data_IF_314757464984
#
_entry.id   IF_314757464984
#
_cell.length_a   1.000
_cell.length_b   1.000
_cell.length_c   1.000
_cell.angle_alpha   90.00
_cell.angle_beta   90.00
_cell.angle_gamma   90.00
#
_symmetry.space_group_name_H-M   'P 1'
#
loop_
_entity.id
_entity.type
_entity.pdbx_description
1 polymer ?
#
# COMPACT_ATOMS: atom_id res chain seq x y z
N UNK A 1 21.81 23.21 12.36
CA UNK A 1 21.24 21.86 12.34
C UNK A 1 19.99 22.02 11.67
N UNK A 2 19.46 21.15 10.54
CA UNK A 2 18.57 21.35 10.10
C UNK A 2 17.95 20.00 10.24
N UNK A 3 16.61 19.88 11.74
CA UNK A 3 16.19 19.55 12.30
C UNK A 3 14.97 18.54 11.18
N UNK A 4 15.26 17.50 12.65
CA UNK A 4 14.09 16.16 12.18
C UNK A 4 12.70 16.64 11.50
N UNK A 5 12.07 17.92 12.04
CA UNK A 5 11.15 18.46 11.93
C UNK A 5 10.93 19.07 10.78
N UNK A 6 11.83 20.29 10.36
CA UNK A 6 11.89 20.66 9.01
C UNK A 6 11.78 19.05 7.76
N UNK A 7 12.34 17.95 8.33
CA UNK A 7 12.27 16.92 7.02
C UNK A 7 10.97 16.73 7.07
N UNK A 8 10.45 16.07 8.26
CA UNK A 8 9.00 16.13 8.25
C UNK A 8 7.70 17.07 7.38
N UNK A 9 7.81 17.93 7.95
CA UNK A 9 7.05 19.22 7.14
C UNK A 9 7.57 19.09 5.81
N UNK A 10 8.63 18.96 4.99
CA UNK A 10 8.41 18.45 3.50
C UNK A 10 8.51 17.55 3.34
N UNK A 11 8.43 16.75 4.07
CA UNK A 11 7.65 15.15 3.81
C UNK A 11 6.26 15.25 3.70
N UNK A 12 5.50 16.10 4.81
CA UNK A 12 3.82 15.97 4.87
C UNK A 12 3.70 17.03 3.94
N UNK A 13 4.20 18.08 3.64
CA UNK A 13 3.67 19.07 2.72
C UNK A 13 3.73 18.85 0.98
N UNK A 14 4.74 17.79 0.69
CA UNK A 14 5.36 17.80 -0.26
C UNK A 14 4.26 16.89 -1.47
N UNK A 15 4.15 16.84 -2.94
CA UNK A 15 3.60 16.49 -3.64
C UNK A 15 3.63 15.25 -3.92
N UNK A 16 4.69 14.96 -4.09
CA UNK A 16 5.00 13.22 -3.99
C UNK A 16 5.12 12.48 -3.11
N UNK A 17 5.11 11.27 -3.53
CA UNK A 17 5.27 10.15 -2.16
C UNK A 17 3.70 9.74 -1.26
N UNK A 18 2.60 10.58 -2.25
CA UNK A 18 1.01 10.60 -1.47
C UNK A 18 0.94 8.95 -1.01
N UNK A 19 0.83 7.83 -1.54
CA UNK A 19 0.65 6.40 -1.41
C UNK A 19 1.29 5.91 -0.13
N UNK A 20 2.86 6.48 -0.14
CA UNK A 20 3.47 5.66 0.81
C UNK A 20 3.28 6.78 2.07
N UNK A 21 2.54 8.26 1.95
CA UNK A 21 2.35 9.09 3.33
C UNK A 21 0.87 8.15 3.87
N UNK A 22 0.23 7.54 3.15
CA UNK A 22 -0.89 6.11 4.05
C UNK A 22 -0.82 6.00 4.61
N UNK A 23 0.31 4.95 4.81
CA UNK A 23 1.39 4.46 5.08
C UNK A 23 1.76 5.15 6.38
N UNK A 24 2.35 6.15 5.95
CA UNK A 24 3.74 6.65 7.05
C UNK A 24 3.32 8.12 7.17
N UNK A 25 2.57 8.45 7.87
CA UNK A 25 2.48 10.15 7.67
C UNK A 25 2.93 11.19 8.46
N UNK A 26 4.13 10.57 9.19
CA UNK A 26 5.11 10.78 9.91
C UNK A 26 6.48 10.04 9.52
N UNK A 27 7.17 11.12 9.08
CA UNK A 27 8.31 10.37 8.48
C UNK A 27 9.50 10.18 9.23
N UNK A 28 9.39 10.90 10.71
CA UNK A 28 10.32 10.61 11.68
C UNK A 28 10.35 9.07 12.45
N UNK A 29 8.66 9.02 12.35
CA UNK A 29 7.60 7.67 13.08
C UNK A 29 8.14 6.50 12.14
N UNK A 30 8.20 6.71 10.48
CA UNK A 30 8.20 6.05 9.71
C UNK A 30 9.88 5.06 10.01
N UNK A 31 10.67 5.73 10.01
CA UNK A 31 12.20 5.50 10.21
C UNK A 31 12.32 4.00 11.00
N UNK A 32 11.62 4.50 12.22
CA UNK A 32 11.66 3.62 13.52
C UNK A 32 10.63 1.99 12.74
N UNK A 33 9.93 1.96 12.28
CA UNK A 33 9.32 1.30 11.34
C UNK A 33 9.62 0.54 10.06
N UNK A 34 10.49 0.85 9.28
CA UNK A 34 10.70 0.61 7.93
C UNK A 34 12.36 -0.33 8.48
N UNK A 35 12.87 0.23 9.81
CA UNK A 35 13.77 -1.16 10.20
C UNK A 35 13.75 -2.03 10.41
N UNK A 36 12.28 -2.36 11.12
CA UNK A 36 11.84 -3.69 11.45
C UNK A 36 11.00 -4.41 10.28
N UNK A 37 11.16 -3.81 8.85
CA UNK A 37 10.16 -4.51 7.78
C UNK A 37 11.54 -5.31 7.06
N UNK A 38 10.95 -6.15 6.54
CA UNK A 38 12.02 -7.04 5.53
C UNK A 38 11.15 -6.20 4.08
N UNK A 39 12.04 -5.43 3.47
CA UNK A 39 11.32 -4.59 2.18
C UNK A 39 12.20 -5.99 1.37
N UNK A 40 10.90 -6.20 0.64
CA UNK A 40 11.50 -7.15 -0.50
C UNK A 40 10.58 -6.02 -1.66
N UNK A 41 10.71 -7.09 -3.07
CA UNK A 41 10.28 -6.27 -4.15
C UNK A 41 8.53 -5.89 -4.07
N UNK A 42 7.72 -6.87 -3.42
CA UNK A 42 6.32 -7.24 -3.44
C UNK A 42 6.30 -5.68 -2.53
N UNK A 43 6.59 -5.55 -1.45
CA UNK A 43 6.48 -4.81 -0.19
C UNK A 43 6.74 -3.44 -0.83
N UNK A 44 7.61 -3.05 -1.36
CA UNK A 44 7.99 -1.95 -2.07
C UNK A 44 7.29 -1.48 -3.16
N UNK A 45 6.59 -2.23 -3.74
CA UNK A 45 5.55 -2.17 -5.27
C UNK A 45 4.22 -1.70 -4.18
N UNK A 46 4.09 -2.56 -2.96
CA UNK A 46 2.53 -1.43 -1.81
C UNK A 46 2.75 -0.38 -1.83
N UNK A 47 4.28 -0.19 -1.30
CA UNK A 47 4.61 0.82 -0.04
C UNK A 47 4.41 2.40 -1.15
N UNK A 48 4.83 2.49 -2.24
CA UNK A 48 5.04 3.25 -3.22
C UNK A 48 3.47 3.26 -5.04
N UNK A 49 2.95 2.16 -5.03
CA UNK A 49 2.32 1.69 -5.77
C UNK A 49 3.11 1.67 -7.23
N UNK A 50 4.60 1.46 -7.22
CA UNK A 50 5.22 0.78 -8.55
C UNK A 50 5.03 -0.25 -8.68
N UNK A 51 4.14 -0.96 -8.79
CA UNK A 51 3.83 -2.54 -9.37
C UNK A 51 3.16 -2.82 -10.46
N UNK A 52 2.74 -3.84 -10.86
CA UNK A 52 2.28 -4.19 -11.80
C UNK A 52 0.62 -4.15 -11.80
N UNK A 53 0.52 -2.78 -10.74
CA UNK A 53 -1.21 -2.19 -10.85
C UNK A 53 -1.51 -1.92 -12.69
N UNK A 54 -2.68 -1.93 -12.89
CA UNK A 54 -3.23 -1.46 -13.95
C UNK A 54 -3.11 -0.22 -14.09
N UNK A 55 -3.37 0.51 -13.41
CA UNK A 55 -3.07 2.21 -13.25
C UNK A 55 -1.92 2.75 -13.47
N UNK A 56 -0.83 1.99 -13.03
CA UNK A 56 0.42 2.39 -12.71
C UNK A 56 1.04 1.76 -14.46
N UNK A 57 0.47 0.55 -14.86
CA UNK A 57 1.00 0.18 -16.09
C UNK A 57 0.54 1.01 -17.44
N UNK A 58 -0.67 1.59 -17.20
CA UNK A 58 -1.56 2.40 -18.14
C UNK A 58 -0.46 3.71 -18.21
N UNK A 59 -0.23 4.37 -16.76
CA UNK A 59 0.45 5.55 -16.80
C UNK A 59 1.25 5.25 -17.72
N UNK A 60 1.95 4.42 -17.98
CA UNK A 60 3.03 4.03 -18.89
C UNK A 60 3.38 3.45 -19.87
N UNK A 61 2.15 3.43 -20.55
CA UNK A 61 1.74 2.89 -22.02
C UNK A 61 2.17 1.33 -22.09
N UNK A 62 2.42 0.84 -21.10
CA UNK A 62 2.53 -0.52 -20.78
C UNK A 62 1.33 -1.62 -20.96
N UNK A 63 -0.09 -0.77 -20.68
CA UNK A 63 -1.28 -1.72 -20.66
C UNK A 63 -2.17 -0.84 -21.46
N UNK A 64 -3.56 -0.79 -22.24
CA UNK A 64 -4.49 -0.25 -22.72
C UNK A 64 -5.23 0.69 -21.65
N UNK A 65 -5.82 -0.15 -20.34
CA UNK A 65 -6.67 0.28 -19.71
C UNK A 65 -6.53 0.42 -18.41
N UNK A 66 -6.42 1.34 -17.60
CA UNK A 66 -6.25 1.43 -15.72
C UNK A 66 -7.47 0.58 -15.34
N UNK A 67 -7.88 -0.10 -16.03
CA UNK A 67 -9.06 -0.58 -14.83
C UNK A 67 -8.68 -1.78 -14.32
N UNK A 68 -9.63 -2.01 -13.11
CA UNK A 68 -9.62 -3.43 -12.65
C UNK A 68 -10.28 -4.84 -13.04
N UNK A 69 -10.06 -5.98 -12.90
CA UNK A 69 -11.10 -7.03 -13.57
C UNK A 69 -12.20 -7.40 -12.46
N UNK A 70 -12.24 -6.55 -12.06
CA UNK A 70 -13.60 -6.31 -11.04
C UNK A 70 -14.62 -5.57 -11.84
N UNK A 71 -14.25 -4.66 -12.22
CA UNK A 71 -15.17 -3.78 -12.82
C UNK A 71 -14.20 -2.50 -13.80
N UNK A 72 -14.93 -2.92 -14.86
CA UNK A 72 -14.50 -2.09 -16.19
C UNK A 72 -14.32 -0.46 -15.79
N UNK A 73 -15.55 -0.18 -15.23
CA UNK A 73 -15.13 1.18 -14.04
C UNK A 73 -14.08 1.87 -13.31
N UNK A 74 -13.76 0.65 -12.59
CA UNK A 74 -12.82 0.75 -11.24
C UNK A 74 -11.52 0.71 -11.92
N UNK A 75 -10.63 1.80 -10.96
CA UNK A 75 -8.85 1.55 -11.81
C UNK A 75 -8.28 1.00 -10.62
N UNK A 76 -7.70 0.47 -11.08
CA UNK A 76 -6.71 -0.65 -10.49
C UNK A 76 -5.40 0.13 -9.64
N UNK A 77 -5.51 0.47 -8.95
CA UNK A 77 -4.74 0.98 -7.80
C UNK A 77 -4.50 0.22 -6.58
N UNK A 78 -3.44 0.23 -5.91
CA UNK A 78 -2.78 -0.31 -4.81
C UNK A 78 -3.88 -0.96 -3.34
N UNK A 79 -4.67 0.97 -3.65
CA UNK A 79 -5.20 0.77 -2.26
C UNK A 79 -6.80 0.11 -2.66
N UNK A 80 -7.59 0.41 -3.94
CA UNK A 80 -8.42 -0.53 -4.33
C UNK A 80 -8.04 -1.88 -4.45
N UNK A 81 -6.85 -2.62 -4.64
CA UNK A 81 -6.90 -3.89 -4.53
C UNK A 81 -6.80 -4.14 -2.71
N UNK A 82 -6.22 -3.67 -2.27
CA UNK A 82 -5.67 -3.74 -0.88
C UNK A 82 -7.22 -3.27 0.08
N UNK A 83 -8.37 -2.61 -0.27
CA UNK A 83 -9.36 -2.41 0.83
C UNK A 83 -10.23 -2.17 -0.09
N UNK A 84 -10.75 -2.49 -1.26
CA UNK A 84 -12.26 -2.14 -2.02
C UNK A 84 -12.56 -3.48 -2.90
N UNK A 85 -11.66 -3.75 -3.38
CA UNK A 85 -11.64 -4.82 -4.27
C UNK A 85 -12.29 -5.84 -4.25
N UNK A 86 -14.00 -6.36 -4.74
CA UNK A 86 -14.20 -7.38 -4.30
C UNK A 86 -13.62 -8.98 -4.53
N UNK A 87 -13.03 -8.92 -5.60
CA UNK A 87 -11.78 -9.90 -6.03
C UNK A 87 -11.27 -10.56 -4.50
N UNK A 88 -11.00 -9.88 -4.13
CA UNK A 88 -9.83 -9.87 -3.05
C UNK A 88 -10.60 -9.64 -1.38
N UNK A 89 -12.23 -10.39 -1.55
CA UNK A 89 -12.81 -9.57 -0.55
C UNK A 89 -12.67 -11.22 0.71
N UNK A 90 -12.19 -12.36 0.31
CA UNK A 90 -12.38 -13.16 0.82
C UNK A 90 -10.61 -13.31 2.05
N UNK A 91 -9.98 -12.91 1.33
CA UNK A 91 -8.53 -12.45 1.96
C UNK A 91 -8.77 -11.57 2.94
N UNK A 92 -9.44 -10.06 2.52
CA UNK A 92 -9.33 -8.92 3.42
C UNK A 92 -10.35 -9.15 4.14
N UNK A 93 -11.41 -10.33 4.35
CA UNK A 93 -12.47 -10.22 5.78
C UNK A 93 -11.32 -11.32 6.31
N UNK A 94 -10.48 -12.38 6.26
CA UNK A 94 -9.98 -13.13 7.03
C UNK A 94 -8.89 -12.06 7.71
N UNK A 95 -8.18 -11.17 6.93
CA UNK A 95 -7.16 -10.40 7.38
C UNK A 95 -7.43 -9.81 8.78
N UNK A 96 -8.91 -8.81 8.29
CA UNK A 96 -9.97 -8.23 9.16
C UNK A 96 -10.30 -8.77 10.67
N UNK A 97 -10.61 -10.19 10.34
CA UNK A 97 -10.86 -11.06 11.77
C UNK A 97 -9.46 -10.98 12.73
N UNK A 98 -8.21 -11.25 12.30
CA UNK A 98 -7.21 -11.17 12.46
C UNK A 98 -6.35 -9.79 13.17
N UNK A 99 -6.38 -8.82 12.72
CA UNK A 99 -6.17 -7.59 12.81
C UNK A 99 -6.90 -7.02 14.41
N UNK A 100 -5.73 -6.10 15.42
CA UNK A 100 -6.59 -5.39 16.04
C UNK A 100 -7.01 -4.25 16.24
N UNK A 101 -6.32 -2.96 14.74
CA UNK A 101 -6.58 -2.29 14.13
C UNK A 101 -7.63 -2.43 13.21
N UNK A 102 -8.55 -1.28 12.91
CA UNK A 102 -9.52 -1.47 11.52
C UNK A 102 -8.39 -1.29 10.20
N UNK A 103 -9.04 -1.88 8.86
CA UNK A 103 -8.43 -1.93 7.92
C UNK A 103 -9.09 -0.74 6.84
N UNK A 104 -9.01 0.24 7.42
CA UNK A 104 -9.58 1.65 6.04
C UNK A 104 -7.93 2.46 6.17
N UNK A 105 -8.72 3.53 5.09
CA UNK A 105 -7.74 4.53 4.43
C UNK A 105 -6.75 5.29 5.75
N UNK A 106 -7.97 5.82 6.72
CA UNK A 106 -6.86 6.97 7.27
C UNK A 106 -6.83 6.33 8.37
N UNK A 107 -6.45 4.35 8.75
CA UNK A 107 -6.19 3.74 10.06
C UNK A 107 -5.15 2.90 9.61
N UNK A 108 -4.47 2.65 8.20
CA UNK A 108 -3.08 2.00 7.68
C UNK A 108 -1.70 2.71 8.70
N UNK A 109 -2.19 3.73 9.36
CA UNK A 109 -0.58 4.13 10.40
C UNK A 109 -1.15 3.30 11.07
N UNK A 110 -2.07 2.87 11.71
CA UNK A 110 -2.00 2.29 13.46
C UNK A 110 -1.54 0.63 12.99
N UNK A 111 -2.13 0.03 11.95
CA UNK A 111 -2.03 -1.06 11.28
C UNK A 111 -0.43 -0.99 11.37
N UNK A 112 0.55 -0.39 10.82
CA UNK A 112 1.69 -0.55 10.35
C UNK A 112 2.50 0.14 11.89
N UNK A 113 2.49 0.28 12.54
CA UNK A 113 2.94 0.72 13.60
C UNK A 113 2.73 -0.21 14.89
N UNK A 114 1.63 -1.29 14.83
CA UNK A 114 1.64 -2.19 15.53
C UNK A 114 2.90 -3.64 15.05
N UNK A 115 3.45 -3.93 15.78
CA UNK A 115 4.44 -5.31 14.99
C UNK A 115 3.77 -6.44 14.72
N UNK A 116 2.67 -6.92 15.28
CA UNK A 116 1.70 -8.50 14.83
C UNK A 116 1.17 -7.76 13.51
N UNK A 117 -0.07 -6.95 13.52
CA UNK A 117 -0.69 -6.37 12.93
C UNK A 117 -0.10 -5.87 11.35
N UNK A 118 1.07 -5.35 11.57
CA UNK A 118 2.09 -5.17 10.35
C UNK A 118 2.56 -5.97 9.50
N UNK A 119 2.87 -7.29 10.15
CA UNK A 119 3.22 -8.44 9.80
C UNK A 119 2.10 -9.64 9.25
N UNK A 120 1.13 -9.49 9.58
CA UNK A 120 0.05 -9.86 9.33
C UNK A 120 -0.60 -8.82 7.76
N UNK A 121 -0.21 -7.92 8.09
CA UNK A 121 -0.84 -6.55 7.06
C UNK A 121 0.01 -6.94 5.68
N UNK A 122 1.85 -6.79 5.61
CA UNK A 122 2.54 -6.98 4.65
C UNK A 122 2.44 -8.28 4.23
N UNK A 123 2.34 -9.49 5.14
CA UNK A 123 1.70 -10.86 4.24
C UNK A 123 0.90 -10.97 3.57
N UNK A 124 -0.24 -10.57 3.96
CA UNK A 124 -1.64 -10.18 3.09
C UNK A 124 -1.92 -9.08 1.76
N UNK A 125 -0.18 -8.35 1.78
CA UNK A 125 -0.25 -7.07 0.53
C UNK A 125 0.54 -7.87 -0.66
N UNK A 126 1.77 -8.71 0.15
CA UNK A 126 2.14 -9.50 -0.93
C UNK A 126 1.81 -10.49 -1.47
N UNK A 127 0.32 -11.07 -0.88
CA UNK A 127 -0.68 -12.37 -1.68
C UNK A 127 -1.34 -11.12 -2.87
N UNK A 128 -1.76 -10.29 -2.48
CA UNK A 128 -1.99 -9.63 -3.15
C UNK A 128 -1.75 -9.02 -4.50
N UNK A 129 -0.61 -8.45 -4.39
CA UNK A 129 0.50 -7.70 -4.94
C UNK A 129 1.04 -9.03 -5.76
N UNK A 130 1.38 -10.60 -5.85
CA UNK A 130 1.54 -11.06 -6.79
C UNK A 130 0.23 -11.64 -6.90
N UNK A 131 -0.44 -11.51 -7.09
CA UNK A 131 -1.84 -11.76 -8.12
C UNK A 131 -2.48 -10.37 -9.23
N UNK A 132 -1.89 -9.81 -8.52
CA UNK A 132 -2.34 -8.63 -10.01
C UNK A 132 -0.59 -8.62 -10.45
N UNK A 133 0.80 -8.71 -9.84
CA UNK A 133 1.66 -8.98 -10.92
C UNK A 133 1.74 -10.02 -12.54
N UNK A 134 1.00 -11.35 -11.25
CA UNK A 134 0.64 -12.18 -12.24
C UNK A 134 -0.37 -12.36 -13.60
N UNK A 135 -1.45 -11.50 -13.24
CA UNK A 135 -2.23 -11.33 -14.00
C UNK A 135 -1.78 -10.04 -14.96
N UNK A 136 -1.49 -9.12 -14.62
CA UNK A 136 -0.79 -8.03 -14.95
C UNK A 136 0.10 -8.01 -15.85
N UNK A 137 0.90 -9.11 -16.09
CA UNK A 137 2.05 -8.87 -17.34
C UNK A 137 1.38 -9.69 -18.48
#
# INVERSE_FOLDING_TARGET
MRSLDEWNDRYRGGETAGVTRKFFPDAVAAYRIIGKIEVDRFVTQVLTELGGFSEYLHRFKCKESPSCVCDPGQIESVFHLLLDCPVHDYERIKLRSMLSNNLEPDTLEFVMRNDQDRDLFLKYCIQIVKKANYRNK
#
